data_IF_210620960687
#
_entry.id   IF_210620960687
#
_cell.length_a   1.000
_cell.length_b   1.000
_cell.length_c   1.000
_cell.angle_alpha   90.00
_cell.angle_beta   90.00
_cell.angle_gamma   90.00
#
_symmetry.space_group_name_H-M   'P 1'
#
loop_
_entity.id
_entity.type
_entity.pdbx_description
1 polymer ?
#
# COMPACT_ATOMS: atom_id res chain seq x y z
N UNK A 1 -15.76 18.85 -24.97
CA UNK A 1 -14.61 18.90 -24.40
C UNK A 1 -14.85 17.21 -24.03
N UNK A 2 -14.24 16.53 -24.55
CA UNK A 2 -14.52 14.89 -24.59
C UNK A 2 -13.69 14.41 -23.30
N UNK A 3 -14.54 13.86 -22.13
CA UNK A 3 -13.78 13.22 -21.32
C UNK A 3 -13.05 12.23 -21.83
N UNK A 4 -11.58 11.83 -21.25
CA UNK A 4 -11.43 10.91 -21.97
C UNK A 4 -11.43 10.11 -20.40
N UNK A 5 -12.24 8.52 -20.51
CA UNK A 5 -12.34 7.49 -19.83
C UNK A 5 -11.17 6.93 -18.99
N UNK A 6 -11.28 7.26 -17.92
CA UNK A 6 -9.70 6.90 -17.54
C UNK A 6 -9.43 5.00 -18.22
N UNK A 7 -8.82 4.23 -18.69
CA UNK A 7 -8.51 3.11 -19.15
C UNK A 7 -8.88 2.52 -18.10
N UNK A 8 -9.87 1.21 -17.58
CA UNK A 8 -10.08 -0.03 -16.97
C UNK A 8 -8.79 -0.23 -16.19
N UNK A 9 -8.13 -0.06 -15.13
CA UNK A 9 -6.79 -1.09 -14.74
C UNK A 9 -7.90 -2.29 -14.60
N UNK A 10 -7.11 -3.84 -14.77
CA UNK A 10 -7.19 -4.50 -13.84
C UNK A 10 -5.80 -5.73 -13.26
N UNK A 11 -6.39 -5.98 -11.97
CA UNK A 11 -5.31 -6.60 -11.23
C UNK A 11 -4.72 -7.78 -11.63
N UNK A 12 -5.47 -8.73 -12.73
CA UNK A 12 -5.16 -10.24 -13.05
C UNK A 12 -4.33 -9.24 -14.52
N UNK A 13 -4.46 -8.39 -15.28
CA UNK A 13 -3.58 -8.43 -16.28
C UNK A 13 -3.37 -6.26 -16.19
N UNK A 14 -2.50 -6.17 -15.06
CA UNK A 14 -1.79 -4.85 -14.95
C UNK A 14 -1.11 -4.59 -16.18
N UNK A 15 -0.94 -3.29 -16.45
CA UNK A 15 -0.18 -2.39 -17.84
C UNK A 15 0.61 -1.45 -17.14
N UNK A 16 0.58 -1.27 -15.82
CA UNK A 16 1.50 -0.99 -15.11
C UNK A 16 1.52 -1.55 -13.59
N UNK A 17 3.11 -1.06 -12.67
CA UNK A 17 2.98 -1.74 -11.54
C UNK A 17 1.60 -1.53 -10.25
N UNK A 18 1.50 -2.39 -9.83
CA UNK A 18 0.44 -2.96 -9.29
C UNK A 18 0.57 -1.85 -7.97
N UNK A 19 0.04 -0.86 -7.13
CA UNK A 19 0.15 -0.19 -6.20
C UNK A 19 -0.58 -0.56 -4.63
N UNK A 20 0.37 -1.00 -3.71
CA UNK A 20 -0.44 -1.38 -2.80
C UNK A 20 0.46 -0.27 -1.76
N UNK A 21 -0.85 0.20 -0.92
CA UNK A 21 -0.62 1.71 -0.23
C UNK A 21 -0.58 0.81 1.55
N UNK A 22 -0.23 1.07 2.38
CA UNK A 22 -0.06 0.69 3.69
C UNK A 22 -0.50 1.81 4.16
N UNK A 23 -1.97 2.18 4.90
CA UNK A 23 -2.08 3.02 5.42
C UNK A 23 -2.17 3.21 6.78
N UNK A 24 -1.51 4.24 7.58
CA UNK A 24 -1.14 4.16 8.99
C UNK A 24 -1.73 5.81 8.73
N UNK A 25 -2.64 5.33 10.54
CA UNK A 25 -3.60 6.18 11.05
C UNK A 25 -2.64 6.68 12.58
N UNK A 26 -2.40 8.26 12.97
CA UNK A 26 -2.05 8.59 14.09
C UNK A 26 -2.32 7.80 14.95
N UNK A 27 -2.92 6.88 15.25
CA UNK A 27 -3.12 5.71 16.53
C UNK A 27 -1.59 5.02 16.52
N UNK A 28 -1.41 3.80 17.42
CA UNK A 28 -0.41 2.84 17.12
C UNK A 28 -1.53 1.91 16.11
N UNK A 29 -0.61 1.81 15.53
CA UNK A 29 -1.61 0.43 14.53
C UNK A 29 -0.79 -1.19 14.83
N UNK A 30 -1.71 -1.68 14.83
CA UNK A 30 -1.43 -3.56 14.74
C UNK A 30 -0.68 -4.03 13.98
N UNK A 31 0.89 -4.12 14.33
CA UNK A 31 1.68 -4.65 13.60
C UNK A 31 1.52 -6.26 12.29
N UNK A 32 0.73 -6.44 13.04
CA UNK A 32 -0.01 -8.60 12.37
C UNK A 32 -0.87 -7.87 11.31
N UNK A 33 -1.41 -6.92 11.38
CA UNK A 33 -2.90 -6.07 10.53
C UNK A 33 -2.46 -5.86 9.21
N UNK A 34 -1.07 -5.31 9.57
CA UNK A 34 -0.42 -4.89 7.87
C UNK A 34 1.06 -5.59 7.61
N UNK A 35 0.75 -7.26 7.82
CA UNK A 35 1.93 -7.93 7.72
C UNK A 35 1.55 -8.56 6.28
N UNK A 36 -0.04 -8.39 5.84
CA UNK A 36 0.37 -9.02 4.51
C UNK A 36 0.58 -8.45 3.64
N UNK A 37 1.17 -6.98 3.60
CA UNK A 37 2.86 -6.63 2.85
C UNK A 37 3.46 -7.53 3.07
N UNK A 38 4.31 -7.93 3.94
CA UNK A 38 5.13 -9.34 3.87
C UNK A 38 4.68 -10.05 2.94
N UNK A 39 3.83 -10.61 3.05
CA UNK A 39 3.58 -11.48 1.84
C UNK A 39 3.38 -11.44 0.57
N UNK A 40 2.87 -10.21 0.23
CA UNK A 40 2.83 -9.18 -1.03
C UNK A 40 4.33 -9.16 -1.93
N UNK A 41 4.97 -9.00 -0.93
CA UNK A 41 6.51 -8.30 -1.42
C UNK A 41 6.98 -9.93 -1.55
N UNK A 42 6.76 -11.18 -0.71
CA UNK A 42 7.27 -11.88 -1.03
C UNK A 42 6.94 -12.86 -2.52
N UNK A 43 5.60 -12.57 -3.09
CA UNK A 43 5.43 -12.63 -4.45
C UNK A 43 6.02 -11.39 -5.59
N UNK A 44 7.10 -10.35 -5.21
CA UNK A 44 7.25 -9.38 -5.98
C UNK A 44 8.34 -9.92 -6.58
N UNK A 45 8.49 -8.92 -8.08
CA UNK A 45 9.49 -9.34 -9.08
C UNK A 45 10.91 -9.07 -8.71
N UNK A 46 11.29 -7.89 -7.28
CA UNK A 46 12.00 -7.35 -6.48
C UNK A 46 12.47 -8.53 -5.81
N UNK A 47 11.93 -9.27 -5.03
CA UNK A 47 12.17 -10.32 -3.98
C UNK A 47 12.18 -11.25 -4.81
N UNK A 48 11.70 -12.19 -5.46
CA UNK A 48 11.51 -12.92 -6.33
C UNK A 48 13.10 -13.15 -7.31
N UNK A 49 13.69 -12.13 -7.69
CA UNK A 49 14.80 -11.99 -8.55
C UNK A 49 15.91 -12.24 -7.45
N UNK A 50 15.91 -12.00 -6.75
CA UNK A 50 16.80 -12.62 -5.28
C UNK A 50 17.11 -14.23 -5.66
N UNK A 51 16.68 -14.98 -5.82
CA UNK A 51 16.10 -16.46 -5.46
C UNK A 51 17.17 -17.24 -6.44
N UNK A 52 18.10 -18.03 -6.24
CA UNK A 52 18.97 -18.68 -7.59
C UNK A 52 18.07 -19.56 -8.20
N UNK A 53 18.25 -19.85 -9.57
CA UNK A 53 17.80 -20.27 -10.47
C UNK A 53 17.43 -22.05 -10.04
N UNK A 54 18.14 -22.40 -9.56
CA UNK A 54 17.99 -23.86 -8.76
C UNK A 54 17.05 -23.96 -7.20
N UNK A 55 17.09 -22.50 -7.07
CA UNK A 55 15.49 -22.48 -6.15
C UNK A 55 14.32 -22.44 -6.87
N UNK A 56 14.03 -21.45 -7.47
CA UNK A 56 13.11 -20.70 -8.47
C UNK A 56 13.39 -20.78 -9.63
N UNK A 57 13.07 -21.81 -10.96
CA UNK A 57 13.29 -21.70 -12.30
C UNK A 57 12.84 -20.08 -12.97
N UNK A 58 13.39 -19.80 -13.84
CA UNK A 58 13.15 -18.66 -14.61
C UNK A 58 11.76 -18.49 -14.95
N UNK A 59 11.03 -19.46 -15.58
CA UNK A 59 9.68 -19.73 -15.68
C UNK A 59 8.67 -19.20 -14.71
N UNK A 60 9.18 -19.32 -13.77
CA UNK A 60 8.44 -19.00 -12.23
C UNK A 60 8.41 -17.86 -11.93
N UNK A 61 9.76 -17.37 -11.75
CA UNK A 61 10.29 -16.23 -11.75
C UNK A 61 9.49 -14.74 -12.48
N UNK A 62 9.48 -15.42 -14.14
CA UNK A 62 8.61 -14.67 -14.63
C UNK A 62 7.14 -13.98 -14.61
N UNK A 63 6.96 -15.16 -13.46
CA UNK A 63 5.14 -15.01 -13.13
C UNK A 63 4.94 -13.94 -11.57
N UNK A 64 6.36 -13.88 -11.45
CA UNK A 64 6.55 -12.62 -10.01
C UNK A 64 5.79 -11.11 -10.90
N UNK A 65 5.06 -10.94 -9.34
CA UNK A 65 4.00 -9.62 -9.46
C UNK A 65 5.07 -8.23 -9.72
N UNK A 66 4.50 -7.46 -10.30
CA UNK A 66 5.28 -6.39 -10.30
C UNK A 66 4.67 -5.00 -9.07
N UNK A 67 4.84 -5.32 -8.20
CA UNK A 67 4.31 -4.28 -6.38
C UNK A 67 5.00 -3.05 -6.99
N UNK A 68 4.22 -2.19 -6.87
CA UNK A 68 5.19 -0.86 -5.68
C UNK A 68 4.23 -0.45 -4.67
N UNK A 69 4.82 -0.58 -3.26
CA UNK A 69 4.47 -0.29 -1.99
C UNK A 69 4.88 1.57 -1.42
N UNK A 70 3.41 1.48 -1.07
CA UNK A 70 3.59 2.82 -0.57
C UNK A 70 3.00 2.87 0.96
N UNK A 71 3.91 3.49 1.85
CA UNK A 71 3.31 3.95 3.10
C UNK A 71 2.90 5.04 3.70
N UNK A 72 2.10 5.31 4.01
CA UNK A 72 1.01 6.34 3.91
C UNK A 72 0.98 6.72 5.19
N UNK A 73 1.04 7.93 5.53
CA UNK A 73 0.10 8.55 6.83
C UNK A 73 -0.08 10.15 6.42
N UNK A 74 -0.98 10.78 7.22
CA UNK A 74 -0.73 12.51 7.45
C UNK A 74 0.17 12.99 7.08
N UNK A 75 1.14 12.91 8.01
CA UNK A 75 2.16 13.70 7.75
C UNK A 75 3.47 12.97 6.80
N UNK A 76 2.91 11.80 6.51
CA UNK A 76 4.33 11.83 4.98
C UNK A 76 5.67 11.48 6.21
N UNK A 77 6.67 11.55 4.87
CA UNK A 77 8.09 11.98 5.83
C UNK A 77 8.21 12.84 6.72
N UNK A 78 6.97 13.60 7.22
CA UNK A 78 7.49 14.16 8.46
C UNK A 78 7.69 13.78 9.72
N UNK A 79 6.90 12.53 10.03
CA UNK A 79 6.76 12.29 11.10
C UNK A 79 6.83 10.50 10.92
N UNK A 80 7.33 9.64 12.40
CA UNK A 80 7.32 8.18 11.78
C UNK A 80 5.37 7.82 12.56
N UNK A 81 5.30 6.82 11.74
CA UNK A 81 4.22 6.18 12.56
C UNK A 81 4.22 4.96 13.16
N UNK A 82 3.64 4.72 14.45
CA UNK A 82 3.66 3.90 15.15
C UNK A 82 2.90 2.86 15.28
N UNK A 83 3.91 1.41 15.27
CA UNK A 83 3.30 -0.02 15.44
C UNK A 83 3.27 -0.56 16.35
N UNK A 84 2.62 -1.57 16.99
CA UNK A 84 2.51 -2.09 18.28
C UNK A 84 3.98 -3.19 18.42
N UNK A 85 4.53 -3.19 19.12
CA UNK A 85 5.83 -3.75 20.01
C UNK A 85 6.37 -2.91 19.97
N UNK A 86 6.59 -2.03 19.87
CA UNK A 86 7.24 -0.37 20.00
C UNK A 86 8.00 -0.47 18.79
N UNK A 87 7.46 -0.63 17.92
CA UNK A 87 8.28 -0.31 15.97
C UNK A 87 7.64 1.15 15.78
N UNK A 88 8.45 1.31 14.85
CA UNK A 88 7.92 2.70 13.99
C UNK A 88 8.36 2.45 12.95
N UNK A 89 7.87 3.59 11.73
CA UNK A 89 7.97 2.99 10.22
C UNK A 89 8.10 4.78 9.99
N UNK A 90 9.30 5.25 9.37
CA UNK A 90 8.63 6.19 8.72
C UNK A 90 7.71 6.19 7.05
N UNK A 91 6.77 7.31 7.09
CA UNK A 91 5.78 6.79 5.50
C UNK A 91 6.48 7.31 4.62
N UNK A 92 6.68 7.05 3.57
CA UNK A 92 7.18 7.97 2.20
C UNK A 92 6.51 8.65 1.60
N UNK A 93 5.07 8.90 1.80
CA UNK A 93 3.52 9.16 0.99
C UNK A 93 2.88 9.86 2.20
N UNK A 94 2.82 11.37 2.01
CA UNK A 94 1.49 11.94 2.78
C UNK A 94 0.11 11.92 2.12
N UNK A 95 -0.87 12.02 2.63
CA UNK A 95 -2.76 11.55 1.85
C UNK A 95 -2.41 12.49 0.99
N UNK A 96 -1.66 13.36 0.96
CA UNK A 96 -1.52 14.63 -0.89
C UNK A 96 -0.37 14.07 -1.73
N UNK A 97 0.89 13.30 -1.29
CA UNK A 97 1.52 12.56 -2.23
C UNK A 97 1.17 11.63 -2.68
N UNK A 98 0.50 10.79 -2.35
CA UNK A 98 0.30 9.59 -2.41
C UNK A 98 -0.42 9.40 -3.77
N UNK A 99 -0.04 8.90 -4.86
CA UNK A 99 -0.33 7.96 -6.17
C UNK A 99 -2.09 7.05 -5.79
N UNK A 100 -2.48 7.49 -6.88
CA UNK A 100 -3.98 6.46 -6.88
C UNK A 100 -3.44 4.86 -6.79
N UNK A 101 -3.62 4.09 -5.09
CA UNK A 101 -3.58 2.60 -5.03
C UNK A 101 -4.87 2.17 -5.37
N UNK A 102 -4.42 0.59 -5.60
CA UNK A 102 -5.13 -0.19 -6.09
C UNK A 102 -5.31 -1.50 -5.02
N UNK A 103 -4.61 -1.81 -4.26
CA UNK A 103 -4.68 -2.49 -2.97
C UNK A 103 -4.47 -1.31 -2.13
N UNK A 104 -5.55 -1.29 -0.60
CA UNK A 104 -5.71 -0.40 0.39
C UNK A 104 -5.30 -1.51 1.62
N UNK A 105 -4.22 -1.30 2.07
CA UNK A 105 -4.56 -2.23 3.68
C UNK A 105 -4.11 -1.03 4.73
N UNK A 106 -5.35 -1.31 6.10
CA UNK A 106 -5.53 -0.40 6.73
C UNK A 106 -5.73 -1.47 7.95
N UNK A 107 -4.66 -1.82 8.41
CA UNK A 107 -4.07 -2.46 10.24
C UNK A 107 -5.78 -1.48 11.39
N UNK A 108 -6.08 -2.42 12.27
CA UNK A 108 -7.00 -2.03 13.81
C UNK A 108 -5.50 -0.67 14.30
N UNK A 109 -5.74 -0.10 15.33
CA UNK A 109 -5.26 0.65 15.69
C UNK A 109 -5.79 0.43 17.08
N UNK A 110 -5.30 1.18 18.05
CA UNK A 110 -5.26 0.93 19.60
C UNK A 110 -6.33 1.17 20.22
N UNK A 111 -7.00 0.90 21.00
CA UNK A 111 -8.25 1.06 21.92
C UNK A 111 -8.72 2.73 22.68
N UNK A 112 -9.44 2.98 22.14
CA UNK A 112 -9.78 4.74 22.67
C UNK A 112 -9.29 5.91 21.33
N UNK A 113 -8.32 5.46 20.16
CA UNK A 113 -8.07 6.14 19.35
C UNK A 113 -9.13 6.62 18.59
N UNK A 114 -9.46 7.53 17.59
CA UNK A 114 -10.52 7.78 17.09
C UNK A 114 -9.94 8.47 16.08
N UNK A 115 -10.06 7.96 14.57
CA UNK A 115 -9.81 8.61 12.90
C UNK A 115 -10.61 9.76 13.05
N UNK A 116 -9.39 10.69 12.41
CA UNK A 116 -9.49 12.41 12.54
C UNK A 116 -10.14 12.40 11.20
N UNK A 117 -10.35 13.97 10.71
CA UNK A 117 -11.48 14.01 9.42
C UNK A 117 -10.47 13.49 8.23
N UNK A 118 -9.42 13.68 8.06
CA UNK A 118 -8.12 13.41 7.08
C UNK A 118 -7.79 11.67 6.97
N UNK A 119 -8.31 11.79 8.17
CA UNK A 119 -8.23 9.68 8.02
C UNK A 119 -9.80 9.23 7.25
N UNK A 120 -10.41 9.71 7.85
CA UNK A 120 -11.73 9.29 7.41
C UNK A 120 -12.14 9.49 6.07
N UNK A 121 -11.68 11.02 5.54
CA UNK A 121 -11.86 11.20 4.35
C UNK A 121 -11.00 10.26 3.16
N UNK A 122 -9.82 9.88 3.52
CA UNK A 122 -9.22 8.51 3.07
C UNK A 122 -10.22 7.23 2.51
N UNK A 123 -11.30 7.01 3.59
CA UNK A 123 -12.18 5.80 3.52
C UNK A 123 -13.34 6.13 2.57
N UNK A 124 -13.72 7.12 2.73
CA UNK A 124 -14.97 7.47 2.23
C UNK A 124 -14.41 7.88 0.26
N UNK A 125 -13.73 7.97 -0.24
CA UNK A 125 -13.62 8.47 -1.10
C UNK A 125 -12.34 7.08 -1.99
N UNK A 126 -12.17 5.72 -1.26
CA UNK A 126 -11.27 4.64 -1.50
C UNK A 126 -12.46 3.98 -2.64
N UNK A 127 -14.14 3.50 -2.30
CA UNK A 127 -14.74 3.06 -2.74
C UNK A 127 -15.55 4.21 -3.88
N UNK A 128 -14.93 5.15 -4.99
CA UNK A 128 -15.37 5.75 -5.55
C UNK A 128 -14.44 5.60 -6.55
N UNK A 129 -13.43 4.90 -6.28
CA UNK A 129 -12.48 4.90 -8.10
C UNK A 129 -11.93 6.06 -8.39
N UNK A 130 -11.50 6.97 -7.49
CA UNK A 130 -10.59 7.72 -8.08
C UNK A 130 -10.20 9.23 -7.03
N UNK A 131 -8.89 8.65 -6.74
CA UNK A 131 -8.06 9.25 -6.16
C UNK A 131 -7.19 10.69 -6.97
N UNK A 132 -7.91 11.83 -7.09
CA UNK A 132 -6.76 13.09 -7.09
C UNK A 132 -7.11 13.54 -5.97
N UNK A 133 -6.22 13.59 -4.61
CA UNK A 133 -6.26 14.39 -3.84
C UNK A 133 -5.33 15.69 -3.90
#
# INVERSE_FOLDING_TARGET
MKIKMAAKFSLSNPNRPIRVGVVLMNGVTELLDIAPVGMLHGLSKEFVSTFPDELLAPSLKAQAVDFKFHWVSEAGEAAHSRLSGGMSILPMDSFQSCPPLDIVLVGAHNFGYTPNAAELALFANAGTSALPF
#
